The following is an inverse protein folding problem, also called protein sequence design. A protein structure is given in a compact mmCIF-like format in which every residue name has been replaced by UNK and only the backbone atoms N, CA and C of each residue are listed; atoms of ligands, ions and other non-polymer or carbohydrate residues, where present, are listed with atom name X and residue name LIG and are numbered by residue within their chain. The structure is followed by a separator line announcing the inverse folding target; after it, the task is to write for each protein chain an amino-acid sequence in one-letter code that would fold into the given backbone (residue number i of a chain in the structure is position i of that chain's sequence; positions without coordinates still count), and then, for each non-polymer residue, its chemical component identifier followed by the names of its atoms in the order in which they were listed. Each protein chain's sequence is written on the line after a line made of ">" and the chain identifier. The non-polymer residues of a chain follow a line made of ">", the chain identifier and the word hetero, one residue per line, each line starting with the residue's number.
data_IF_980981823267
#
_entry.id   IF_980981823267
#
_cell.length_a   1.000
_cell.length_b   1.000
_cell.length_c   1.000
_cell.angle_alpha   90.00
_cell.angle_beta   90.00
_cell.angle_gamma   90.00
#
_symmetry.space_group_name_H-M   'P 1'
#
loop_
_entity.id
_entity.type
_entity.pdbx_description
1 polymer ?
#
# COMPACT_ATOMS: atom_id res chain seq x y z
N UNK A 1 23.12 10.61 -13.09
CA UNK A 1 21.93 9.98 -14.42
C UNK A 1 20.89 11.26 -15.06
N UNK A 2 20.72 11.30 -16.14
CA UNK A 2 20.00 12.35 -16.92
C UNK A 2 18.77 11.45 -16.52
N UNK A 3 17.40 12.82 -16.25
CA UNK A 3 16.36 12.36 -15.76
C UNK A 3 15.18 11.81 -17.28
N UNK A 4 15.90 12.58 -18.22
CA UNK A 4 15.08 12.01 -19.91
C UNK A 4 15.77 10.93 -19.90
N UNK A 5 16.74 10.44 -19.67
CA UNK A 5 17.34 9.02 -19.97
C UNK A 5 16.71 7.97 -19.25
N UNK A 6 16.46 7.97 -18.11
CA UNK A 6 16.13 7.55 -17.17
C UNK A 6 14.37 7.02 -17.42
N UNK A 7 13.59 8.18 -17.71
CA UNK A 7 12.61 8.34 -18.42
C UNK A 7 12.14 7.34 -19.85
N UNK A 8 13.05 7.29 -20.43
CA UNK A 8 13.32 6.93 -21.81
C UNK A 8 13.65 5.30 -21.46
N UNK A 9 14.10 4.69 -20.38
CA UNK A 9 14.41 3.48 -20.29
C UNK A 9 13.35 2.88 -19.72
N UNK A 10 12.75 3.77 -18.54
CA UNK A 10 11.11 3.18 -17.92
C UNK A 10 10.51 3.16 -19.17
N UNK A 11 10.22 3.95 -19.64
CA UNK A 11 9.27 3.37 -20.89
C UNK A 11 9.13 2.44 -21.53
N UNK A 12 10.71 2.06 -22.50
CA UNK A 12 11.42 1.02 -23.22
C UNK A 12 10.90 0.17 -22.74
N UNK A 13 11.20 -0.26 -21.54
CA UNK A 13 11.30 -1.66 -20.71
C UNK A 13 10.05 -2.00 -20.17
N UNK A 14 9.28 -1.33 -19.50
CA UNK A 14 8.11 -1.43 -18.71
C UNK A 14 6.58 -1.14 -19.14
N UNK A 15 7.13 -0.07 -20.13
CA UNK A 15 5.91 0.54 -20.92
C UNK A 15 5.32 1.91 -19.85
N UNK A 16 4.09 2.40 -20.73
CA UNK A 16 3.57 3.65 -20.01
C UNK A 16 3.11 3.45 -18.48
N UNK A 17 4.07 4.38 -17.48
CA UNK A 17 3.59 4.01 -15.95
C UNK A 17 2.92 5.19 -15.25
N UNK A 18 1.98 4.76 -14.76
CA UNK A 18 0.69 6.23 -14.49
C UNK A 18 1.87 7.45 -13.38
N UNK A 19 2.79 7.04 -12.63
CA UNK A 19 3.11 7.83 -12.01
C UNK A 19 4.96 7.48 -11.49
N UNK A 20 5.99 8.23 -11.93
CA UNK A 20 7.31 8.07 -11.18
C UNK A 20 7.47 8.84 -10.29
N UNK A 21 8.04 8.78 -9.04
CA UNK A 21 8.16 10.03 -7.90
C UNK A 21 10.06 9.56 -7.44
N UNK A 22 10.94 10.41 -7.67
CA UNK A 22 11.89 9.92 -7.06
C UNK A 22 11.78 10.70 -5.55
N UNK A 23 12.11 9.49 -4.61
CA UNK A 23 12.18 9.59 -3.27
C UNK A 23 13.33 10.62 -2.32
N UNK A 24 13.46 10.70 -1.86
CA UNK A 24 14.88 11.16 -0.87
C UNK A 24 15.63 10.15 -0.63
N UNK A 25 15.88 9.42 -0.84
CA UNK A 25 16.24 7.95 -0.70
C UNK A 25 17.45 7.82 -2.06
N UNK A 26 16.91 8.71 -3.06
CA UNK A 26 17.21 8.67 -4.54
C UNK A 26 16.44 7.36 -5.26
N UNK A 27 15.93 6.37 -4.45
CA UNK A 27 14.89 5.30 -5.12
C UNK A 27 14.21 6.33 -6.31
N UNK A 28 13.25 5.15 -6.77
CA UNK A 28 12.08 5.56 -7.95
C UNK A 28 11.09 4.80 -7.47
N UNK A 29 9.89 5.45 -7.33
CA UNK A 29 8.74 4.79 -6.74
C UNK A 29 7.81 5.01 -7.86
N UNK A 30 7.02 4.19 -7.86
CA UNK A 30 6.14 4.00 -9.09
C UNK A 30 4.76 3.28 -8.89
N UNK A 31 3.78 4.01 -9.45
CA UNK A 31 2.32 2.99 -8.73
C UNK A 31 2.30 2.20 -10.45
N UNK A 32 1.80 1.13 -10.60
CA UNK A 32 1.47 0.07 -11.54
C UNK A 32 0.67 -0.91 -11.52
N UNK A 33 -0.84 -1.43 -11.90
CA UNK A 33 -1.34 -2.32 -11.48
C UNK A 33 -1.02 -3.10 -12.45
N UNK A 34 -0.52 -2.67 -13.79
CA UNK A 34 -0.79 -4.02 -14.64
C UNK A 34 0.87 -4.66 -14.95
N UNK A 35 1.78 -3.52 -14.24
CA UNK A 35 3.20 -4.37 -14.95
C UNK A 35 3.98 -4.48 -13.53
N UNK A 36 3.45 -4.51 -12.19
CA UNK A 36 3.79 -5.09 -11.09
C UNK A 36 4.72 -6.06 -11.46
N UNK A 37 4.12 -7.35 -12.05
CA UNK A 37 4.93 -8.63 -12.03
C UNK A 37 5.82 -8.41 -12.95
N UNK A 38 5.96 -7.96 -13.70
CA UNK A 38 7.12 -7.54 -14.52
C UNK A 38 8.37 -6.55 -14.08
N UNK A 39 8.18 -6.03 -13.21
CA UNK A 39 9.21 -4.95 -12.36
C UNK A 39 9.45 -6.23 -11.40
N UNK A 40 8.74 -6.20 -10.70
CA UNK A 40 8.90 -7.25 -9.27
C UNK A 40 10.52 -8.23 -10.30
N UNK A 41 10.55 -8.73 -11.25
CA UNK A 41 11.38 -9.62 -11.94
C UNK A 41 12.67 -8.48 -12.56
N UNK A 42 12.38 -7.62 -12.44
CA UNK A 42 13.48 -6.35 -13.65
C UNK A 42 14.65 -6.27 -12.28
N UNK A 43 15.89 -7.13 -13.44
CA UNK A 43 17.16 -7.04 -12.62
C UNK A 43 17.84 -6.06 -13.31
N UNK A 44 17.79 -5.50 -14.41
CA UNK A 44 18.66 -4.39 -14.97
C UNK A 44 17.30 -3.54 -15.82
N UNK A 45 18.01 -2.22 -15.84
CA UNK A 45 17.51 -1.06 -16.62
C UNK A 45 18.09 -0.29 -17.39
N UNK A 46 18.21 -0.91 -18.94
CA UNK A 46 19.02 -0.91 -19.61
C UNK A 46 20.57 -1.46 -19.37
N UNK A 47 21.68 -0.95 -19.59
CA UNK A 47 23.03 -1.05 -19.08
C UNK A 47 23.44 -1.03 -17.37
N UNK A 48 22.38 -0.41 -16.92
CA UNK A 48 21.97 -0.97 -15.46
C UNK A 48 21.83 -1.69 -14.56
N UNK A 49 22.51 -2.35 -13.44
CA UNK A 49 21.60 -3.55 -12.43
C UNK A 49 20.31 -2.70 -11.45
N UNK A 50 19.90 -3.17 -11.45
CA UNK A 50 18.74 -2.29 -10.77
C UNK A 50 17.92 -3.66 -9.63
N UNK A 51 17.63 -2.86 -8.38
CA UNK A 51 16.69 -3.67 -7.78
C UNK A 51 15.43 -3.23 -7.25
N UNK A 52 14.14 -4.20 -7.91
CA UNK A 52 13.06 -3.93 -7.28
C UNK A 52 12.74 -4.66 -6.64
N UNK A 53 11.75 -3.95 -5.46
CA UNK A 53 11.12 -4.12 -4.36
C UNK A 53 9.51 -3.76 -4.20
N UNK A 54 8.73 -4.74 -4.10
CA UNK A 54 7.42 -4.33 -3.62
C UNK A 54 7.38 -2.96 -2.42
N UNK A 55 6.99 -2.50 -2.13
CA UNK A 55 6.85 -1.34 -1.34
C UNK A 55 5.47 -1.49 -0.65
N UNK A 56 5.76 -2.49 0.92
CA UNK A 56 4.77 -3.01 1.25
C UNK A 56 3.54 -2.36 2.36
N UNK A 57 3.67 -1.39 2.58
CA UNK A 57 2.77 -0.43 3.08
C UNK A 57 1.94 0.70 2.10
N UNK A 58 2.39 0.75 0.78
CA UNK A 58 2.05 1.94 -0.32
C UNK A 58 0.56 1.53 -0.68
N UNK A 59 0.34 0.24 -0.71
CA UNK A 59 -1.11 -0.69 -1.30
C UNK A 59 -2.33 -0.71 -0.29
N UNK A 60 -2.17 0.02 0.92
CA UNK A 60 -3.40 -0.20 2.05
C UNK A 60 -2.67 1.39 3.07
N UNK A 61 -4.14 2.13 2.64
CA UNK A 61 -4.79 3.10 3.61
C UNK A 61 -5.20 2.50 4.56
N UNK A 62 -4.66 3.41 5.82
CA UNK A 62 -5.26 3.03 7.51
C UNK A 62 -6.47 4.42 7.30
N UNK A 63 -7.26 3.59 7.76
CA UNK A 63 -8.44 4.73 8.04
C UNK A 63 -8.90 4.74 9.43
N UNK A 64 -9.91 5.47 10.62
CA UNK A 64 -10.39 4.99 11.62
C UNK A 64 -11.94 5.62 11.31
N UNK A 65 -12.67 4.86 11.77
CA UNK A 65 -14.13 4.61 11.87
C UNK A 65 -14.69 4.43 13.27
N UNK A 66 -15.79 5.55 13.45
CA UNK A 66 -16.08 5.88 15.00
C UNK A 66 -17.59 5.99 15.04
N UNK A 67 -17.91 4.66 15.20
CA UNK A 67 -19.62 4.34 15.05
C UNK A 67 -20.11 3.37 16.01
N UNK A 68 -21.20 3.38 16.74
CA UNK A 68 -21.56 3.00 17.96
C UNK A 68 -22.42 1.69 17.68
N UNK A 69 -22.72 1.39 16.45
CA UNK A 69 -23.45 0.42 15.81
C UNK A 69 -22.09 -1.18 15.86
N UNK A 70 -21.02 -0.32 15.48
CA UNK A 70 -20.29 -1.46 15.02
C UNK A 70 -19.94 -2.12 15.95
N UNK A 71 -19.56 -1.70 17.08
CA UNK A 71 -19.60 -2.04 18.54
C UNK A 71 -20.08 -4.00 18.59
N UNK A 72 -21.40 -3.50 17.95
CA UNK A 72 -21.73 -5.00 18.41
C UNK A 72 -21.27 -6.20 17.06
N UNK A 73 -20.81 -5.80 16.36
CA UNK A 73 -20.20 -6.57 14.87
C UNK A 73 -18.48 -6.91 15.21
N UNK A 74 -18.05 -8.36 14.95
CA UNK A 74 -16.88 -8.59 15.02
C UNK A 74 -15.82 -8.45 14.12
N UNK A 75 -14.47 -8.29 14.10
CA UNK A 75 -13.71 -7.82 13.25
C UNK A 75 -13.58 -8.26 12.27
N UNK A 76 -13.91 -10.36 12.15
CA UNK A 76 -14.43 -10.69 10.98
C UNK A 76 -15.38 -10.28 10.00
N UNK A 77 -16.76 -10.37 10.64
CA UNK A 77 -17.99 -9.42 9.94
C UNK A 77 -17.71 -8.50 9.12
N UNK A 78 -16.77 -7.44 10.02
CA UNK A 78 -16.29 -6.35 9.37
C UNK A 78 -15.84 -6.21 7.83
N UNK A 79 -14.73 -7.42 8.39
CA UNK A 79 -13.84 -7.37 6.79
C UNK A 79 -14.99 -8.38 5.62
N UNK A 80 -15.71 -9.09 5.99
CA UNK A 80 -16.55 -9.44 5.58
C UNK A 80 -17.16 -8.95 4.30
N UNK A 81 -17.93 -8.09 5.56
CA UNK A 81 -18.99 -7.19 4.84
C UNK A 81 -18.26 -5.50 4.24
N UNK A 82 -17.60 -5.04 4.33
CA UNK A 82 -16.99 -3.92 3.99
C UNK A 82 -15.81 -4.17 3.05
N UNK A 83 -15.48 -6.13 2.39
CA UNK A 83 -14.75 -6.27 1.29
C UNK A 83 -14.76 -5.64 -0.03
N UNK A 84 -16.08 -5.45 -0.08
CA UNK A 84 -16.45 -4.85 -1.40
C UNK A 84 -16.07 -3.32 -1.31
N UNK A 85 -15.74 -2.47 -0.56
CA UNK A 85 -15.54 -1.12 -0.06
C UNK A 85 -13.36 -1.06 0.21
N UNK A 86 -12.90 -2.61 -0.15
CA UNK A 86 -11.57 -3.02 -0.22
C UNK A 86 -11.44 -2.28 1.21
N UNK A 87 -11.60 -2.90 1.95
CA UNK A 87 -11.08 -3.47 3.68
C UNK A 87 -10.78 -4.91 3.78
N UNK A 88 -9.42 -4.69 3.93
CA UNK A 88 -9.07 -5.74 3.81
C UNK A 88 -8.52 -6.19 5.43
N UNK A 89 -8.71 -5.53 6.10
CA UNK A 89 -8.36 -5.93 7.84
C UNK A 89 -9.22 -4.67 9.00
N UNK A 90 -9.57 -5.26 9.67
CA UNK A 90 -10.12 -4.20 11.04
C UNK A 90 -10.15 -4.91 11.78
N UNK A 91 -9.73 -3.58 12.77
CA UNK A 91 -9.23 -4.19 14.17
C UNK A 91 -10.07 -2.74 14.96
N UNK A 92 -10.59 -3.55 16.26
CA UNK A 92 -10.85 -2.79 17.85
C UNK A 92 -10.21 -2.00 18.04
N UNK A 93 -10.25 -0.66 17.87
CA UNK A 93 -9.81 0.23 18.84
C UNK A 93 -9.94 -0.32 20.47
N UNK A 94 -9.28 -0.17 21.49
CA UNK A 94 -9.40 -0.77 22.79
C UNK A 94 -8.43 0.21 23.55
N UNK A 95 -9.14 1.04 24.59
CA UNK A 95 -8.19 1.59 26.00
C UNK A 95 -8.40 1.03 27.39
N UNK A 96 -6.75 1.11 27.65
CA UNK A 96 -6.75 0.12 28.88
C UNK A 96 -7.01 1.38 30.11
N UNK A 97 -7.84 0.81 30.78
CA UNK A 97 -8.71 1.10 32.36
C UNK A 97 -8.40 0.19 33.61
N UNK A 98 -7.35 0.66 34.51
CA UNK A 98 -7.31 -0.16 35.66
C UNK A 98 -6.54 -1.59 35.62
N UNK A 99 -5.70 -1.47 34.32
CA UNK A 99 -4.94 -2.90 33.71
C UNK A 99 -5.68 -3.61 32.86
N UNK A 100 -6.94 -3.40 32.78
CA UNK A 100 -8.25 -4.12 31.41
C UNK A 100 -8.23 -3.17 30.49
N UNK A 101 -8.55 -4.22 29.76
CA UNK A 101 -8.79 -3.71 27.94
C UNK A 101 -10.31 -3.54 28.04
N UNK A 102 -10.85 -2.13 27.40
CA UNK A 102 -12.26 -2.41 27.27
C UNK A 102 -12.19 -1.48 25.39
N UNK A 103 -13.05 -2.14 24.72
CA UNK A 103 -13.60 -1.76 23.46
C UNK A 103 -14.17 -0.62 23.61
N UNK A 104 -13.58 0.53 22.28
CA UNK A 104 -13.87 1.43 21.81
C UNK A 104 -14.98 1.71 20.68
N UNK A 105 -15.81 2.70 20.52
CA UNK A 105 -16.74 2.36 18.84
C UNK A 105 -15.61 2.69 17.99
N UNK A 106 -14.42 2.51 18.09
CA UNK A 106 -13.50 3.01 16.92
C UNK A 106 -12.75 1.93 16.17
N UNK A 107 -12.87 1.47 15.15
CA UNK A 107 -12.05 1.01 14.24
C UNK A 107 -10.80 1.22 13.20
N UNK A 108 -9.96 0.52 13.36
CA UNK A 108 -8.42 0.50 12.34
C UNK A 108 -8.24 -0.47 11.04
#
# INVERSE_FOLDING_TARGET
>A
MSPFLVSKLILSTIGEVADVKKLRSGDLLTNSERQGTTLGKLTTLGPWPVKVSLHNTLNFSRGVISEQTLVQHTEAELVEELNSQGVCVARRIQFRRDGRLYPKHMLF
#
